data_IF_075899925865
#
_entry.id   IF_075899925865
#
_cell.length_a   1.000
_cell.length_b   1.000
_cell.length_c   1.000
_cell.angle_alpha   90.00
_cell.angle_beta   90.00
_cell.angle_gamma   90.00
#
_symmetry.space_group_name_H-M   'P 1'
#
loop_
_entity.id
_entity.type
_entity.pdbx_description
1 polymer ?
#
# COMPACT_ATOMS: atom_id res chain seq x y z
N UNK A 1 8.14 27.14 20.03
CA UNK A 1 9.60 26.78 18.83
C UNK A 1 9.31 25.02 18.48
N UNK A 2 10.10 25.04 19.96
CA UNK A 2 10.36 23.34 20.59
C UNK A 2 9.40 22.05 20.86
N UNK A 3 8.27 22.87 21.28
CA UNK A 3 6.87 22.12 21.19
C UNK A 3 6.22 21.33 19.38
N UNK A 4 7.04 22.13 18.72
CA UNK A 4 6.31 21.77 17.56
C UNK A 4 7.20 20.76 16.37
N UNK A 5 8.75 20.54 16.98
CA UNK A 5 9.23 20.20 16.12
C UNK A 5 9.31 18.37 16.36
N UNK A 6 8.76 17.74 17.35
CA UNK A 6 8.41 16.29 17.81
C UNK A 6 7.45 15.93 16.82
N UNK A 7 6.07 16.56 16.80
CA UNK A 7 5.14 16.54 15.92
C UNK A 7 5.66 16.43 14.69
N UNK A 8 6.35 17.43 14.03
CA UNK A 8 7.16 17.60 13.15
C UNK A 8 7.94 16.67 12.26
N UNK A 9 8.90 15.86 13.47
CA UNK A 9 9.80 14.73 13.15
C UNK A 9 8.97 13.71 12.94
N UNK A 10 7.86 13.44 13.22
CA UNK A 10 6.83 11.91 13.82
C UNK A 10 6.56 12.11 12.17
N UNK A 11 5.42 13.61 12.32
CA UNK A 11 5.18 13.74 10.61
C UNK A 11 5.82 13.48 9.35
N UNK A 12 7.05 13.51 9.66
CA UNK A 12 8.06 13.51 8.41
C UNK A 12 8.58 11.87 8.17
N UNK A 13 8.91 11.65 9.45
CA UNK A 13 9.15 9.94 9.00
C UNK A 13 7.85 9.31 8.88
N UNK A 14 7.09 9.61 9.13
CA UNK A 14 5.32 9.02 8.65
C UNK A 14 5.67 9.00 7.30
N UNK A 15 5.50 10.61 6.55
CA UNK A 15 5.37 10.59 5.05
C UNK A 15 6.66 9.50 4.55
N UNK A 16 8.01 9.74 5.01
CA UNK A 16 8.63 8.39 4.47
C UNK A 16 8.62 7.48 4.54
N UNK A 17 8.12 6.70 5.69
CA UNK A 17 7.76 5.76 5.72
C UNK A 17 6.49 5.23 4.54
N UNK A 18 5.41 5.99 4.53
CA UNK A 18 4.48 5.80 3.60
C UNK A 18 4.99 5.94 2.49
N UNK A 19 5.79 6.91 1.93
CA UNK A 19 6.47 7.12 0.70
C UNK A 19 7.12 5.77 0.27
N UNK A 20 8.23 5.35 1.39
CA UNK A 20 8.58 3.74 1.24
C UNK A 20 8.04 2.97 0.79
N UNK A 21 7.08 2.54 1.59
CA UNK A 21 5.89 1.71 1.42
C UNK A 21 5.34 1.69 0.34
N UNK A 22 4.91 2.79 -0.06
CA UNK A 22 3.82 3.08 -1.79
C UNK A 22 5.09 2.35 -2.45
N UNK A 23 6.12 3.16 -2.39
CA UNK A 23 7.80 3.08 -3.53
C UNK A 23 7.29 1.47 -3.80
N UNK A 24 7.72 0.72 -2.82
CA UNK A 24 8.03 -0.33 -2.35
C UNK A 24 6.84 -0.98 -3.36
N UNK A 25 5.81 -1.55 -2.66
CA UNK A 25 4.61 -2.14 -3.06
C UNK A 25 4.64 -1.52 -4.68
N UNK A 26 4.47 -0.50 -5.10
CA UNK A 26 4.54 -0.04 -6.65
C UNK A 26 5.58 -0.74 -7.43
N UNK A 27 6.53 -0.69 -6.69
CA UNK A 27 8.01 -1.32 -7.68
C UNK A 27 7.68 -2.87 -7.72
N UNK A 28 7.22 -3.61 -6.65
CA UNK A 28 6.40 -5.32 -6.97
C UNK A 28 6.07 -5.24 -7.31
N UNK A 29 4.50 -4.43 -7.79
CA UNK A 29 3.54 -4.64 -8.64
C UNK A 29 3.57 -4.64 -10.35
N UNK A 30 4.21 -3.45 -10.39
CA UNK A 30 5.13 -3.23 -11.83
C UNK A 30 6.35 -4.66 -12.02
N UNK A 31 6.64 -5.02 -11.22
CA UNK A 31 7.59 -6.61 -11.97
C UNK A 31 6.90 -7.88 -11.58
N UNK A 32 5.35 -7.65 -11.16
CA UNK A 32 4.79 -8.60 -11.62
C UNK A 32 3.59 -8.15 -13.00
N UNK A 33 3.26 -7.10 -13.04
CA UNK A 33 2.81 -7.01 -14.44
C UNK A 33 4.22 -7.35 -15.43
N UNK A 34 4.96 -6.87 -15.17
CA UNK A 34 6.32 -7.36 -16.12
C UNK A 34 5.90 -9.07 -16.92
N UNK A 35 6.25 -9.30 -15.70
CA UNK A 35 6.89 -10.63 -15.92
C UNK A 35 5.85 -11.53 -16.21
N UNK A 36 4.33 -11.26 -15.76
CA UNK A 36 3.26 -12.19 -16.17
C UNK A 36 2.00 -11.65 -16.89
N UNK A 37 1.97 -10.65 -17.33
CA UNK A 37 1.19 -9.99 -17.94
C UNK A 37 1.91 -10.24 -20.05
N UNK A 38 0.75 -10.78 -20.90
CA UNK A 38 1.32 -10.63 -22.03
C UNK A 38 1.69 -9.17 -22.66
N UNK A 39 2.75 -9.61 -23.69
CA UNK A 39 3.23 -8.24 -24.26
C UNK A 39 2.58 -7.16 -24.41
N UNK A 40 1.33 -7.62 -25.76
CA UNK A 40 0.53 -7.17 -25.70
C UNK A 40 -0.40 -6.23 -25.15
N UNK A 41 -0.58 -6.76 -23.89
CA UNK A 41 -1.50 -6.07 -22.71
C UNK A 41 -1.01 -5.10 -21.59
N UNK A 42 0.31 -5.49 -21.51
CA UNK A 42 1.20 -5.17 -20.28
C UNK A 42 0.74 -3.37 -20.06
N UNK A 43 0.86 -2.34 -21.61
CA UNK A 43 0.69 -1.07 -21.46
C UNK A 43 -1.23 -0.92 -20.45
N UNK A 44 -2.48 -1.82 -21.23
CA UNK A 44 -3.14 -1.91 -20.30
C UNK A 44 -3.40 -2.30 -19.08
N UNK A 45 -2.81 -3.56 -18.72
CA UNK A 45 -2.48 -4.12 -17.36
C UNK A 45 -2.26 -2.92 -16.30
N UNK A 46 -1.25 -2.01 -16.78
CA UNK A 46 -0.49 -1.09 -15.83
C UNK A 46 -1.85 0.25 -15.77
N UNK A 47 -2.12 0.56 -16.86
CA UNK A 47 -3.50 1.48 -17.08
C UNK A 47 -4.07 0.93 -15.81
N UNK A 48 -4.78 0.08 -15.90
CA UNK A 48 -6.14 -0.88 -14.90
C UNK A 48 -5.56 -0.71 -13.65
N UNK A 49 -4.14 -1.24 -13.06
CA UNK A 49 -3.44 -0.84 -12.45
C UNK A 49 -3.74 0.58 -11.48
N UNK A 50 -3.03 1.30 -12.44
CA UNK A 50 -3.41 2.96 -12.34
C UNK A 50 -4.90 3.21 -11.53
N UNK A 51 -5.44 3.23 -12.48
CA UNK A 51 -6.81 3.53 -12.36
C UNK A 51 -7.43 3.01 -11.29
N UNK A 52 -7.68 1.33 -11.33
CA UNK A 52 -7.97 0.68 -10.29
C UNK A 52 -7.65 0.78 -8.59
N UNK A 53 -6.41 0.81 -8.47
CA UNK A 53 -5.90 0.18 -7.53
C UNK A 53 -4.74 1.45 -6.90
N UNK A 54 -4.91 2.74 -7.81
CA UNK A 54 -4.00 4.38 -6.80
C UNK A 54 -5.03 5.51 -7.19
N UNK A 55 -5.37 5.32 -8.74
CA UNK A 55 -6.33 6.80 -8.75
C UNK A 55 -7.93 6.89 -7.75
N UNK A 56 -8.41 5.56 -8.06
CA UNK A 56 -9.92 5.41 -8.04
C UNK A 56 -9.56 5.31 -6.28
N UNK A 57 -9.04 4.87 -5.57
CA UNK A 57 -9.03 4.86 -4.06
C UNK A 57 -8.99 6.13 -3.42
N UNK A 58 -7.41 6.79 -4.00
CA UNK A 58 -7.10 8.28 -3.56
C UNK A 58 -8.36 8.85 -3.99
N UNK A 59 -9.09 8.91 -5.46
CA UNK A 59 -10.29 9.71 -5.27
C UNK A 59 -11.17 10.28 -4.49
N UNK A 60 -11.58 8.71 -4.14
CA UNK A 60 -12.70 8.82 -3.04
C UNK A 60 -12.08 9.18 -1.41
N UNK A 61 -10.93 8.09 -0.84
CA UNK A 61 -10.30 8.80 -0.10
C UNK A 61 -10.18 10.35 0.55
N UNK A 62 -9.75 11.11 -0.77
CA UNK A 62 -9.41 12.93 -0.45
C UNK A 62 -10.32 13.51 0.23
N UNK A 63 -11.67 13.30 -0.19
CA UNK A 63 -12.89 13.70 -0.23
C UNK A 63 -13.52 13.71 1.69
N UNK A 64 -13.24 12.38 1.72
CA UNK A 64 -13.30 11.77 3.38
C UNK A 64 -12.48 12.01 3.82
N UNK A 65 -11.18 12.11 3.54
CA UNK A 65 -10.23 12.22 4.65
C UNK A 65 -10.53 14.01 4.80
N UNK A 66 -10.95 14.76 4.25
CA UNK A 66 -11.45 16.17 4.08
C UNK A 66 -12.48 16.54 5.48
N UNK A 67 -13.27 15.68 5.07
CA UNK A 67 -14.88 15.88 6.19
C UNK A 67 -13.91 14.93 7.23
N UNK A 68 -13.40 14.01 7.38
CA UNK A 68 -12.78 13.21 8.65
C UNK A 68 -11.61 13.89 9.49
N UNK A 69 -11.06 15.52 8.70
CA UNK A 69 -10.35 16.08 9.31
C UNK A 69 -11.00 17.24 9.72
N UNK A 70 -12.33 17.86 9.53
CA UNK A 70 -12.73 18.37 9.97
C UNK A 70 -13.87 18.20 11.35
N UNK A 71 -14.21 17.13 11.24
CA UNK A 71 -15.24 16.29 12.15
C UNK A 71 -14.14 15.83 13.34
N UNK A 72 -13.30 15.23 13.59
CA UNK A 72 -12.65 14.32 14.50
C UNK A 72 -11.08 14.39 14.26
N UNK A 73 -10.22 15.56 14.14
CA UNK A 73 -9.15 15.79 13.61
C UNK A 73 -8.26 15.14 14.21
N UNK A 74 -8.02 14.55 15.93
CA UNK A 74 -7.65 13.87 16.40
C UNK A 74 -7.43 12.35 16.34
N UNK A 75 -8.76 12.04 15.51
CA UNK A 75 -8.80 10.40 15.13
C UNK A 75 -7.97 10.33 14.05
N UNK A 76 -8.02 10.99 13.25
CA UNK A 76 -7.66 10.65 11.74
C UNK A 76 -6.36 10.32 11.62
N UNK A 77 -5.36 10.33 12.49
CA UNK A 77 -4.12 9.69 12.25
C UNK A 77 -4.39 8.41 12.60
N UNK A 78 -5.11 8.06 13.63
CA UNK A 78 -5.33 6.49 13.87
C UNK A 78 -5.94 5.83 13.14
N UNK A 79 -7.16 6.22 12.45
CA UNK A 79 -7.74 5.85 10.79
C UNK A 79 -7.21 5.30 9.97
N UNK A 80 -6.18 6.71 9.42
CA UNK A 80 -5.14 6.75 8.91
C UNK A 80 -4.07 4.88 9.08
N UNK A 81 -3.59 5.26 10.57
CA UNK A 81 -2.73 4.26 11.03
C UNK A 81 -3.46 2.88 10.54
N UNK A 82 -4.78 2.48 10.81
CA UNK A 82 -5.70 1.22 10.72
C UNK A 82 -5.50 0.74 8.85
N UNK A 83 -5.68 1.78 8.12
CA UNK A 83 -5.27 1.56 7.02
C UNK A 83 -4.02 0.90 6.47
N UNK A 84 -2.80 1.92 7.27
CA UNK A 84 -1.73 1.13 6.94
C UNK A 84 -1.12 -0.27 7.23
N UNK A 85 -2.04 -0.69 8.89
CA UNK A 85 -1.95 -1.83 9.37
C UNK A 85 -2.76 -2.57 8.59
N UNK A 86 -3.95 -2.57 8.14
CA UNK A 86 -4.55 -3.43 7.28
C UNK A 86 -3.54 -3.99 5.73
N UNK A 87 -3.51 -2.99 5.36
CA UNK A 87 -2.73 -3.07 4.06
C UNK A 87 -1.28 -3.94 4.32
N UNK A 88 -0.37 -4.09 5.72
CA UNK A 88 0.78 -5.00 6.35
C UNK A 88 0.38 -6.17 6.02
N UNK A 89 -1.01 -6.15 6.59
CA UNK A 89 -1.44 -7.46 7.28
C UNK A 89 -1.75 -8.30 5.60
N UNK A 90 -2.28 -7.38 5.05
CA UNK A 90 -2.50 -8.27 3.65
C UNK A 90 -1.56 -8.65 3.23
N UNK A 91 -0.41 -7.87 2.79
CA UNK A 91 0.73 -8.13 2.22
C UNK A 91 1.44 -9.22 3.01
N UNK A 92 1.74 -9.41 4.54
CA UNK A 92 1.78 -10.40 4.96
C UNK A 92 1.26 -11.71 5.20
N UNK A 93 -0.10 -12.03 4.71
CA UNK A 93 -1.33 -12.51 4.64
C UNK A 93 -0.61 -13.60 3.44
N UNK A 94 -0.42 -12.73 2.03
CA UNK A 94 -0.02 -13.04 0.96
C UNK A 94 1.38 -13.88 0.52
N UNK A 95 2.05 -13.43 1.61
CA UNK A 95 3.76 -13.62 1.49
C UNK A 95 3.81 -14.88 2.04
N UNK A 96 2.73 -15.36 3.17
CA UNK A 96 2.79 -16.49 4.13
C UNK A 96 2.29 -17.36 2.97
N UNK A 97 1.10 -17.38 2.16
CA UNK A 97 0.22 -18.12 1.20
C UNK A 97 1.29 -18.78 0.50
N UNK A 98 2.43 -17.85 -0.53
CA UNK A 98 3.21 -17.85 -1.38
C UNK A 98 4.54 -18.64 -0.98
N UNK A 99 4.60 -18.30 0.67
CA UNK A 99 5.60 -19.48 1.02
C UNK A 99 5.21 -21.08 1.61
N UNK A 100 4.05 -21.17 1.87
CA UNK A 100 3.28 -22.47 2.12
C UNK A 100 3.18 -23.07 0.72
N UNK A 101 2.81 -22.49 -0.59
CA UNK A 101 2.82 -23.23 -1.67
C UNK A 101 3.83 -23.77 -2.39
N UNK A 102 5.23 -22.55 -1.84
CA UNK A 102 6.10 -23.63 -2.75
C UNK A 102 7.16 -24.60 -1.58
N UNK A 103 6.48 -24.84 -0.32
CA UNK A 103 7.06 -25.72 0.50
C UNK A 103 6.42 -26.89 0.32
N UNK A 104 5.54 -26.99 -0.08
CA UNK A 104 3.99 -28.19 -0.44
C UNK A 104 4.50 -28.88 -2.00
N UNK A 105 5.03 -27.78 -2.87
CA UNK A 105 5.51 -28.42 -3.92
C UNK A 105 6.83 -29.29 -4.28
N UNK A 106 7.95 -28.41 -3.73
CA UNK A 106 8.54 -29.70 -2.90
C UNK A 106 8.98 -30.41 -2.06
N UNK A 107 8.03 -30.71 -1.22
CA UNK A 107 7.94 -32.15 -0.56
C UNK A 107 6.66 -32.77 -1.59
N UNK A 108 6.10 -32.78 -2.41
CA UNK A 108 5.65 -33.84 -3.47
C UNK A 108 6.38 -34.14 -4.37
N UNK A 109 7.53 -33.84 -4.59
CA UNK A 109 8.78 -34.12 -5.98
C UNK A 109 9.69 -34.71 -5.13
N UNK A 110 9.55 -34.96 -3.71
CA UNK A 110 10.62 -35.90 -2.91
C UNK A 110 9.94 -37.08 -2.39
#
# INVERSE_FOLDING_TARGET
LLAGSEHLAAILLGQCLHALSFAAYHAAVMRYIRDHAPESARVLTQGIYYSLAVALPMGLASPAAGWLYEGLPQWSYLIMALFALGGAVLVWLALQSARDASTSVFSRSV
#
